data_IF_598455368792
#
_entry.id   IF_598455368792
#
_cell.length_a   1.000
_cell.length_b   1.000
_cell.length_c   1.000
_cell.angle_alpha   90.00
_cell.angle_beta   90.00
_cell.angle_gamma   90.00
#
_symmetry.space_group_name_H-M   'P 1'
#
loop_
_entity.id
_entity.type
_entity.pdbx_description
1 polymer ?
#
# COMPACT_ATOMS: atom_id res chain seq x y z
N UNK A 1 -7.63 0.17 -1.13
CA UNK A 1 -6.05 -0.55 -0.61
C UNK A 1 -4.95 0.52 -0.89
N UNK A 2 -4.44 1.22 0.02
CA UNK A 2 -3.26 2.04 0.29
C UNK A 2 -1.99 0.55 0.57
N UNK A 3 -0.78 1.18 -0.61
CA UNK A 3 0.36 0.23 -0.12
C UNK A 3 1.09 1.28 -0.28
N UNK A 4 1.85 1.74 0.69
CA UNK A 4 2.57 2.46 1.38
C UNK A 4 4.06 1.62 1.82
N UNK A 5 5.07 2.22 0.29
CA UNK A 5 6.16 1.96 0.51
C UNK A 5 7.39 2.93 1.58
N UNK A 6 7.80 2.41 2.34
CA UNK A 6 8.93 3.19 2.92
C UNK A 6 8.33 3.64 4.32
N UNK A 7 9.10 4.83 4.55
CA UNK A 7 9.28 5.31 5.67
C UNK A 7 7.97 5.97 6.11
N UNK A 8 6.56 5.93 5.85
CA UNK A 8 5.52 7.05 5.85
C UNK A 8 4.49 6.63 6.53
N UNK A 9 5.06 5.50 7.72
CA UNK A 9 3.65 4.96 8.70
C UNK A 9 3.21 5.61 9.48
N UNK A 10 4.23 7.11 10.13
CA UNK A 10 4.02 8.20 10.93
C UNK A 10 2.96 9.33 10.80
N UNK A 11 2.48 9.50 9.23
CA UNK A 11 1.80 10.23 8.72
C UNK A 11 0.10 9.72 8.11
N UNK A 12 0.48 8.25 8.39
CA UNK A 12 -1.24 7.74 7.56
C UNK A 12 -2.31 7.66 8.40
N UNK A 13 -2.15 7.69 9.58
CA UNK A 13 -3.13 7.93 10.40
C UNK A 13 -4.02 9.34 10.38
N UNK A 14 -2.86 10.21 10.47
CA UNK A 14 -3.43 11.81 10.05
C UNK A 14 -4.12 11.91 9.01
N UNK A 15 -3.10 10.68 7.87
CA UNK A 15 -3.75 11.55 6.21
C UNK A 15 -5.09 10.95 6.07
N UNK A 16 -5.30 9.43 6.62
CA UNK A 16 -6.32 9.05 6.90
C UNK A 16 -7.67 9.58 7.46
N UNK A 17 -7.30 10.16 8.52
CA UNK A 17 -8.78 10.80 9.52
C UNK A 17 -8.62 11.63 8.80
N UNK A 18 -7.90 12.82 8.22
CA UNK A 18 -8.11 13.88 7.37
C UNK A 18 -8.99 13.93 6.28
N UNK A 19 -8.74 12.71 5.46
CA UNK A 19 -9.55 12.19 4.41
C UNK A 19 -10.92 11.67 4.76
N UNK A 20 -10.76 10.95 5.65
CA UNK A 20 -12.30 10.01 6.32
C UNK A 20 -13.64 11.80 6.59
N UNK A 21 -12.79 12.77 7.06
CA UNK A 21 -13.57 13.96 7.02
C UNK A 21 -14.09 14.60 6.06
N UNK A 22 -13.24 14.44 5.01
CA UNK A 22 -13.58 15.08 3.68
C UNK A 22 -14.67 14.51 2.72
N UNK A 23 -14.29 13.36 2.92
CA UNK A 23 -14.87 12.10 1.98
C UNK A 23 -15.65 11.34 3.19
N UNK A 24 -17.01 11.22 3.83
CA UNK A 24 -17.45 10.36 4.47
C UNK A 24 -17.51 9.01 3.85
N UNK A 25 -17.59 9.08 2.96
CA UNK A 25 -17.73 7.32 2.16
C UNK A 25 -16.68 6.60 2.40
N UNK A 26 -15.86 6.61 2.64
CA UNK A 26 -14.17 6.06 2.63
C UNK A 26 -14.33 5.77 4.90
N UNK A 27 -15.00 6.68 5.38
CA UNK A 27 -14.90 6.34 6.81
C UNK A 27 -14.74 4.59 7.58
N UNK A 28 -14.14 4.11 7.85
CA UNK A 28 -13.77 3.01 8.38
C UNK A 28 -14.01 1.77 7.06
N UNK A 29 -13.74 2.30 5.82
CA UNK A 29 -13.44 1.20 4.72
C UNK A 29 -11.88 1.42 3.69
N UNK A 30 -11.27 2.48 4.81
CA UNK A 30 -9.05 2.63 4.43
C UNK A 30 -8.64 1.40 4.85
N UNK A 31 -8.30 0.45 4.11
CA UNK A 31 -7.09 -0.34 4.63
C UNK A 31 -5.65 0.44 4.07
N UNK A 32 -4.76 0.22 4.83
CA UNK A 32 -3.37 0.57 3.93
C UNK A 32 -2.35 -0.47 5.15
N UNK A 33 -1.30 -0.69 4.33
CA UNK A 33 -0.02 -1.43 4.91
C UNK A 33 0.69 -0.36 4.31
N UNK A 34 2.04 -0.54 5.55
CA UNK A 34 3.39 -0.42 5.19
C UNK A 34 4.38 -1.46 5.31
N UNK A 35 5.11 -1.38 4.36
CA UNK A 35 5.79 -2.41 4.48
C UNK A 35 7.22 -1.73 3.36
N UNK A 36 8.40 -2.62 3.19
CA UNK A 36 9.92 -2.03 2.55
C UNK A 36 9.06 -2.17 1.40
N UNK A 37 9.54 -1.02 0.60
CA UNK A 37 9.32 -1.17 -1.12
C UNK A 37 9.16 -2.48 -1.98
N UNK A 38 10.11 -3.03 -1.49
CA UNK A 38 10.79 -4.32 -2.39
C UNK A 38 9.37 -5.62 -1.96
N UNK A 39 9.15 -5.39 -0.57
CA UNK A 39 7.64 -6.82 -0.50
C UNK A 39 6.52 -6.33 -1.19
N UNK A 40 6.31 -4.84 -0.89
CA UNK A 40 4.56 -4.39 -1.80
C UNK A 40 4.63 -4.72 -2.98
N UNK A 41 6.40 -4.57 -3.22
CA UNK A 41 6.32 -5.06 -5.40
C UNK A 41 6.36 -6.45 -5.16
N UNK A 42 6.49 -7.27 -4.50
CA UNK A 42 6.45 -9.04 -4.33
C UNK A 42 4.62 -9.26 -4.29
N UNK A 43 3.89 -8.79 -3.31
CA UNK A 43 2.71 -8.88 -2.96
C UNK A 43 1.80 -8.39 -4.48
N UNK A 44 1.89 -7.28 -5.07
CA UNK A 44 1.66 -7.04 -6.34
C UNK A 44 1.67 -7.71 -7.69
N UNK A 45 3.13 -8.18 -7.26
CA UNK A 45 3.08 -9.57 -8.30
C UNK A 45 2.41 -10.52 -8.43
N UNK A 46 2.14 -10.98 -7.17
CA UNK A 46 1.67 -12.32 -6.40
C UNK A 46 -0.12 -11.43 -6.26
N UNK A 47 -0.64 -10.92 -7.17
CA UNK A 47 -2.08 -10.14 -7.47
C UNK A 47 -2.40 -9.62 -5.84
N UNK A 48 -2.02 -9.12 -5.18
CA UNK A 48 -2.30 -8.21 -3.88
C UNK A 48 -1.98 -9.60 -3.10
N UNK A 49 -1.59 -10.80 -3.11
CA UNK A 49 -1.54 -11.88 -1.80
C UNK A 49 -0.31 -10.95 -0.83
N UNK A 50 -1.34 -11.06 0.36
CA UNK A 50 -0.09 -10.69 1.84
C UNK A 50 -0.27 -11.93 2.63
N UNK A 51 1.12 -12.14 2.80
CA UNK A 51 1.13 -13.23 3.82
C UNK A 51 2.02 -12.50 4.88
N UNK A 52 1.19 -13.17 6.14
CA UNK A 52 2.23 -12.53 7.63
C UNK A 52 2.02 -14.14 8.71
N UNK A 53 3.28 -14.83 8.78
CA UNK A 53 3.49 -15.74 9.13
C UNK A 53 2.34 -17.01 8.34
N UNK A 54 1.52 -17.73 9.18
CA UNK A 54 0.68 -18.60 8.81
C UNK A 54 -0.86 -18.20 8.06
N UNK A 55 -1.06 -16.80 8.67
CA UNK A 55 -1.91 -16.07 7.68
C UNK A 55 -1.94 -15.63 6.44
N UNK A 56 -3.12 -15.84 5.60
CA UNK A 56 -2.65 -15.33 3.84
C UNK A 56 -3.95 -14.81 3.62
N UNK A 57 -4.36 -13.63 3.35
CA UNK A 57 -5.69 -13.09 2.61
C UNK A 57 -4.72 -12.43 1.32
N UNK A 58 -5.99 -12.06 0.50
CA UNK A 58 -5.66 -11.15 -1.24
C UNK A 58 -7.17 -9.75 -1.01
N UNK A 59 -5.54 -8.89 -1.03
CA UNK A 59 -6.38 -7.39 -1.31
C UNK A 59 -5.39 -7.04 -2.15
N UNK A 60 -5.89 -6.74 -3.36
CA UNK A 60 -5.16 -6.20 -4.67
C UNK A 60 -4.92 -4.38 -3.82
N UNK A 61 -3.98 -3.93 -3.90
CA UNK A 61 -3.90 -2.69 -3.86
C UNK A 61 -4.67 -1.81 -5.10
N UNK A 62 -5.20 -0.40 -4.57
CA UNK A 62 -5.93 0.25 -5.44
C UNK A 62 -4.56 1.62 -5.88
N UNK A 63 -3.99 2.07 -4.97
CA UNK A 63 -2.92 3.02 -5.03
C UNK A 63 -1.56 2.57 -3.95
N UNK A 64 -0.33 2.86 -4.91
CA UNK A 64 1.04 2.61 -4.46
C UNK A 64 1.97 3.75 -4.74
N UNK A 65 1.93 4.12 -3.21
CA UNK A 65 2.65 4.96 -2.58
C UNK A 65 4.24 5.03 -2.52
N UNK A 66 5.21 5.26 -3.54
CA UNK A 66 6.53 5.09 -2.74
C UNK A 66 7.59 6.18 -3.55
N UNK A 67 8.38 6.70 -2.68
CA UNK A 67 9.63 7.34 -3.10
C UNK A 67 10.23 7.65 -4.01
N UNK A 68 10.78 8.38 -4.84
CA UNK A 68 11.20 8.22 -6.48
C UNK A 68 12.05 6.72 -6.60
N UNK A 69 12.71 6.74 -5.85
CA UNK A 69 13.70 4.71 -6.10
C UNK A 69 12.23 3.72 -6.19
N UNK A 70 11.38 3.67 -5.71
CA UNK A 70 10.76 2.71 -5.34
C UNK A 70 9.40 2.69 -6.34
N UNK A 71 8.86 3.54 -6.81
CA UNK A 71 8.50 4.09 -8.22
C UNK A 71 9.48 3.72 -9.30
N UNK A 72 10.11 3.82 -9.57
CA UNK A 72 11.39 3.17 -10.76
C UNK A 72 11.45 1.51 -10.49
N UNK A 73 11.55 1.36 -9.33
CA UNK A 73 11.74 -0.54 -8.86
C UNK A 73 10.15 -1.08 -9.55
N UNK A 74 9.24 -0.46 -9.26
CA UNK A 74 8.31 -1.37 -9.77
C UNK A 74 7.87 -0.87 -11.14
N UNK A 75 8.44 0.04 -11.95
CA UNK A 75 8.38 0.23 -13.48
C UNK A 75 9.42 -0.57 -14.00
N UNK A 76 10.27 -0.81 -13.49
CA UNK A 76 11.44 -2.21 -14.55
C UNK A 76 10.64 -3.77 -13.84
N UNK A 77 10.03 -3.53 -12.93
CA UNK A 77 9.57 -4.71 -12.15
C UNK A 77 8.22 -5.66 -12.86
N UNK A 78 7.66 -4.81 -13.46
CA UNK A 78 6.70 -4.55 -14.58
C UNK A 78 6.71 -4.41 -15.71
N UNK A 79 7.40 -4.21 -16.08
CA UNK A 79 8.28 -3.61 -17.89
C UNK A 79 7.46 -2.85 -18.50
N UNK A 80 6.89 -1.70 -17.35
CA UNK A 80 6.33 -0.50 -17.91
C UNK A 80 6.82 0.76 -18.36
#
# INVERSE_FOLDING_TARGET
MFYIGGNYFFVMVQLVHELEKQHPEFKGKIYWETLPPGLLVRQIKADGTVTSGNMRWTVKPDVYFAGWGGGKRLTTAFNL
#
